data_IF_621379255331
#
_entry.id   IF_621379255331
#
_cell.length_a   1.000
_cell.length_b   1.000
_cell.length_c   1.000
_cell.angle_alpha   90.00
_cell.angle_beta   90.00
_cell.angle_gamma   90.00
#
_symmetry.space_group_name_H-M   'P 1'
#
loop_
_entity.id
_entity.type
_entity.pdbx_description
1 polymer ?
#
# COMPACT_ATOMS: atom_id res chain seq x y z
N UNK A 1 -20.78 71.55 -41.78
CA UNK A 1 -22.07 71.02 -40.86
C UNK A 1 -21.46 69.23 -41.40
N UNK A 2 -21.15 68.64 -39.77
CA UNK A 2 -20.59 67.46 -39.68
C UNK A 2 -21.85 66.88 -39.21
N UNK A 3 -22.14 65.33 -40.20
CA UNK A 3 -22.86 64.65 -40.04
C UNK A 3 -21.98 63.68 -39.62
N UNK A 4 -22.09 63.06 -38.23
CA UNK A 4 -22.13 61.64 -37.30
C UNK A 4 -23.55 60.55 -38.02
N UNK A 5 -22.76 59.42 -38.38
CA UNK A 5 -23.10 58.59 -37.67
C UNK A 5 -22.30 57.05 -37.29
N UNK A 6 -21.85 56.67 -36.38
CA UNK A 6 -20.92 55.98 -35.10
C UNK A 6 -21.59 55.27 -33.73
N UNK A 7 -22.84 54.48 -33.71
CA UNK A 7 -23.35 53.92 -33.21
C UNK A 7 -23.84 52.55 -33.43
N UNK A 8 -24.53 52.33 -34.10
CA UNK A 8 -24.95 51.04 -35.12
C UNK A 8 -23.90 50.04 -34.57
N UNK A 9 -22.70 49.94 -35.47
CA UNK A 9 -21.61 49.70 -35.80
C UNK A 9 -21.35 48.78 -34.75
N UNK A 10 -20.94 49.07 -33.32
CA UNK A 10 -20.47 48.44 -31.97
C UNK A 10 -20.96 47.77 -31.14
N UNK A 11 -22.54 47.77 -31.62
CA UNK A 11 -23.51 46.51 -30.66
C UNK A 11 -23.31 45.23 -31.25
N UNK A 12 -23.66 45.70 -32.27
CA UNK A 12 -23.86 44.04 -33.17
C UNK A 12 -22.14 43.66 -33.26
N UNK A 13 -21.09 44.60 -33.05
CA UNK A 13 -19.78 43.43 -32.83
C UNK A 13 -19.81 42.65 -31.07
N UNK A 14 -20.20 43.31 -30.15
CA UNK A 14 -19.94 42.95 -29.11
C UNK A 14 -21.21 41.47 -29.04
N UNK A 15 -22.35 41.85 -29.45
CA UNK A 15 -22.98 39.82 -29.37
C UNK A 15 -22.62 39.10 -30.34
N UNK A 16 -21.75 39.51 -31.15
CA UNK A 16 -21.29 38.30 -31.79
C UNK A 16 -20.19 37.43 -31.29
N UNK A 17 -19.31 38.45 -30.36
CA UNK A 17 -18.42 37.83 -29.53
C UNK A 17 -18.66 37.04 -28.38
N UNK A 18 -20.50 37.87 -27.92
CA UNK A 18 -20.62 36.38 -26.69
C UNK A 18 -21.01 35.02 -27.03
N UNK A 19 -21.55 35.15 -28.54
CA UNK A 19 -22.29 33.73 -29.08
C UNK A 19 -20.51 32.72 -29.37
N UNK A 20 -19.76 33.30 -29.96
CA UNK A 20 -18.36 32.72 -29.96
C UNK A 20 -17.75 32.07 -28.55
N UNK A 21 -17.94 32.49 -27.55
CA UNK A 21 -17.27 32.66 -26.18
C UNK A 21 -18.24 30.84 -25.62
N UNK A 22 -19.10 30.72 -26.12
CA UNK A 22 -20.08 29.87 -25.50
C UNK A 22 -19.82 28.50 -26.74
N UNK A 23 -19.56 28.87 -27.38
CA UNK A 23 -19.32 27.24 -28.85
C UNK A 23 -17.78 26.41 -28.23
N UNK A 24 -17.23 27.41 -27.38
CA UNK A 24 -15.48 27.12 -26.81
C UNK A 24 -15.54 26.55 -25.35
N UNK A 25 -16.53 26.20 -24.68
CA UNK A 25 -17.09 25.64 -23.64
C UNK A 25 -16.21 24.27 -23.83
N UNK A 26 -15.30 23.75 -23.30
CA UNK A 26 -14.55 22.66 -23.21
C UNK A 26 -15.80 21.42 -22.59
N UNK A 27 -16.34 20.68 -23.29
CA UNK A 27 -16.97 19.66 -22.93
C UNK A 27 -15.76 18.72 -21.80
N UNK A 28 -16.58 18.90 -20.04
CA UNK A 28 -15.52 18.39 -19.40
C UNK A 28 -16.54 17.02 -19.11
N UNK A 29 -16.06 16.46 -20.39
CA UNK A 29 -16.41 15.09 -20.02
C UNK A 29 -15.98 14.49 -18.57
N UNK A 30 -17.20 14.17 -17.70
CA UNK A 30 -17.16 13.82 -16.82
C UNK A 30 -16.07 12.19 -16.84
N UNK A 31 -15.06 12.29 -16.08
CA UNK A 31 -14.45 11.45 -16.04
C UNK A 31 -15.28 9.84 -15.43
N UNK A 32 -15.22 9.03 -15.91
CA UNK A 32 -15.99 7.65 -15.56
C UNK A 32 -15.44 7.18 -14.38
N UNK A 33 -16.41 7.53 -13.19
CA UNK A 33 -15.79 7.31 -12.03
C UNK A 33 -15.29 5.45 -11.60
N UNK A 34 -14.01 5.95 -11.82
CA UNK A 34 -12.99 4.55 -11.96
C UNK A 34 -13.59 4.15 -10.33
N UNK A 35 -13.66 3.11 -10.18
CA UNK A 35 -14.18 2.67 -8.47
C UNK A 35 -12.45 2.76 -8.09
N UNK A 36 -12.38 3.44 -6.86
CA UNK A 36 -11.08 3.45 -6.49
C UNK A 36 -10.69 2.03 -6.06
N UNK A 37 -9.48 1.60 -6.37
CA UNK A 37 -8.44 0.42 -5.95
C UNK A 37 -8.34 0.62 -4.70
N UNK A 38 -8.37 -0.85 -3.74
CA UNK A 38 -7.54 -0.79 -2.21
C UNK A 38 -6.02 -0.07 -2.23
N UNK A 39 -5.31 0.13 -3.65
CA UNK A 39 -4.34 0.70 -3.31
C UNK A 39 -4.23 2.09 -3.06
N UNK A 40 -5.96 2.74 -3.77
CA UNK A 40 -5.76 4.31 -3.73
C UNK A 40 -6.49 4.69 -2.53
N UNK A 41 -6.94 3.63 -1.57
CA UNK A 41 -7.80 3.84 -0.54
C UNK A 41 -6.87 4.11 0.76
N UNK A 42 -5.86 2.64 0.81
CA UNK A 42 -4.63 2.91 2.06
C UNK A 42 -3.71 4.48 2.32
N UNK A 43 -3.51 5.13 1.07
CA UNK A 43 -3.20 6.80 0.90
C UNK A 43 -3.93 7.55 1.84
N UNK A 44 -5.09 7.54 1.87
CA UNK A 44 -6.21 7.78 1.77
C UNK A 44 -6.27 8.33 3.92
N UNK A 45 -6.40 6.80 3.90
CA UNK A 45 -5.91 6.92 5.28
C UNK A 45 -4.40 6.85 6.22
N UNK A 46 -3.82 7.50 5.30
CA UNK A 46 -2.26 7.41 5.75
C UNK A 46 -1.46 6.37 5.39
N UNK A 47 -1.47 5.60 5.21
CA UNK A 47 -1.33 4.00 5.04
C UNK A 47 -0.42 4.15 3.19
N UNK A 48 0.68 3.53 3.38
CA UNK A 48 1.35 3.28 2.24
C UNK A 48 0.97 2.24 1.40
N UNK A 49 0.72 3.01 -0.20
CA UNK A 49 -0.37 1.55 -1.08
C UNK A 49 0.50 0.38 -1.50
N UNK A 50 1.82 0.38 -1.17
CA UNK A 50 1.99 -1.12 -1.31
C UNK A 50 2.49 -2.19 -0.05
N UNK A 51 1.42 -1.86 0.70
CA UNK A 51 0.70 -2.70 1.96
C UNK A 51 0.23 -4.54 1.38
N UNK A 52 -0.53 -3.97 0.34
CA UNK A 52 -0.78 -5.42 -0.27
C UNK A 52 0.05 -5.62 -0.86
N UNK A 53 0.10 -6.77 -1.73
CA UNK A 53 0.72 -7.36 -3.41
C UNK A 53 -0.41 -7.32 -3.77
N UNK A 54 0.36 -6.87 -5.45
CA UNK A 54 -0.55 -7.39 -6.78
C UNK A 54 -1.68 -8.09 -6.86
N UNK A 55 -1.51 -9.05 -6.59
CA UNK A 55 -2.55 -9.94 -6.56
C UNK A 55 -4.40 -10.08 -5.75
N UNK A 56 -4.47 -8.58 -5.50
CA UNK A 56 -5.52 -8.34 -5.05
C UNK A 56 -6.67 -8.74 -6.30
N UNK A 57 -7.72 -8.80 -6.25
CA UNK A 57 -8.84 -9.40 -7.04
C UNK A 57 -10.06 -8.46 -6.93
N UNK A 58 -9.94 -8.49 -5.33
CA UNK A 58 -11.88 -7.39 -4.83
C UNK A 58 -11.30 -7.32 -3.69
N UNK A 59 -11.89 -5.84 -3.22
CA UNK A 59 -11.94 -5.23 -1.85
C UNK A 59 -13.60 -5.03 -1.54
N UNK A 60 -13.42 -4.64 -0.43
CA UNK A 60 -15.05 -4.46 0.55
C UNK A 60 -14.22 -3.34 1.76
N UNK A 61 -15.42 -2.04 1.79
CA UNK A 61 -14.84 -1.35 2.79
C UNK A 61 -16.01 -0.74 3.01
N UNK A 62 -16.43 -1.08 4.58
CA UNK A 62 -17.58 -0.48 5.21
C UNK A 62 -17.36 0.96 5.85
N UNK A 63 -18.46 1.72 6.05
CA UNK A 63 -18.45 2.87 6.64
C UNK A 63 -18.02 2.93 8.19
N UNK A 64 -17.58 1.93 8.26
CA UNK A 64 -17.72 1.63 10.04
C UNK A 64 -15.60 1.21 10.28
N UNK A 65 -15.60 1.88 8.74
CA UNK A 65 -13.59 0.91 8.73
C UNK A 65 -13.76 0.06 8.57
N UNK A 66 -14.36 -0.98 8.52
CA UNK A 66 -13.99 -2.93 8.41
C UNK A 66 -13.28 -3.01 6.79
N UNK A 67 -13.20 -3.79 6.71
CA UNK A 67 -12.65 -3.98 5.11
C UNK A 67 -12.36 -5.81 4.98
N UNK A 68 -12.52 -5.87 3.89
CA UNK A 68 -12.17 -7.64 3.43
C UNK A 68 -11.49 -6.84 2.20
N UNK A 69 -10.03 -7.80 1.79
CA UNK A 69 -9.37 -8.10 0.57
C UNK A 69 -9.30 -9.56 0.26
N UNK A 70 -10.13 -9.61 -0.76
CA UNK A 70 -9.70 -11.04 -1.85
C UNK A 70 -8.15 -10.88 -2.90
N UNK A 71 -7.34 -12.37 -2.63
CA UNK A 71 -6.62 -12.33 -3.70
C UNK A 71 -6.84 -13.10 -3.76
N UNK A 72 -6.73 -13.71 -5.57
CA UNK A 72 -6.84 -14.63 -6.08
C UNK A 72 -6.13 -16.13 -5.66
N UNK A 73 -4.65 -15.82 -4.93
CA UNK A 73 -4.09 -16.91 -4.33
C UNK A 73 -3.50 -16.04 -3.13
N UNK A 74 -3.45 -17.31 -2.36
CA UNK A 74 -2.38 -16.87 -1.19
C UNK A 74 -0.69 -16.61 -1.74
N UNK A 75 0.04 -15.64 -1.41
CA UNK A 75 0.85 -15.21 -1.66
C UNK A 75 1.77 -14.84 -0.46
N UNK A 76 3.14 -14.44 -1.07
CA UNK A 76 4.56 -14.22 -0.19
C UNK A 76 5.33 -12.90 -0.72
N UNK A 77 5.08 -12.07 0.06
CA UNK A 77 6.29 -11.10 -0.53
C UNK A 77 7.09 -10.81 0.57
N UNK A 78 8.34 -10.56 0.10
CA UNK A 78 10.12 -10.60 0.52
C UNK A 78 10.10 -8.79 1.05
N UNK A 79 10.19 -8.52 2.17
CA UNK A 79 10.39 -7.26 2.59
C UNK A 79 11.78 -7.65 2.95
N UNK A 80 11.97 -6.96 4.17
CA UNK A 80 13.31 -7.43 5.27
C UNK A 80 12.72 -8.69 5.71
N UNK A 81 11.78 -9.44 6.04
CA UNK A 81 11.73 -10.62 6.40
C UNK A 81 9.94 -11.18 5.13
N UNK A 82 10.19 -12.57 5.40
CA UNK A 82 9.13 -12.75 4.75
C UNK A 82 7.45 -13.22 5.12
N UNK A 83 6.64 -12.52 4.55
CA UNK A 83 5.29 -11.99 4.96
C UNK A 83 4.39 -12.62 3.82
N UNK A 84 3.72 -13.81 4.75
CA UNK A 84 2.77 -14.47 4.17
C UNK A 84 1.40 -13.76 4.18
N UNK A 85 0.52 -13.65 2.97
CA UNK A 85 -0.71 -13.28 2.64
C UNK A 85 -1.36 -14.00 2.86
N UNK A 86 -2.85 -14.29 3.01
CA UNK A 86 -4.04 -15.43 2.68
C UNK A 86 -4.50 -14.76 1.86
N UNK A 87 -5.08 -15.93 1.29
CA UNK A 87 -6.51 -15.42 0.39
C UNK A 87 -7.35 -14.18 0.80
N UNK A 88 -8.04 -14.25 1.74
CA UNK A 88 -8.55 -13.32 1.96
C UNK A 88 -7.79 -12.49 3.74
N UNK A 89 -7.94 -11.01 3.45
CA UNK A 89 -7.13 -10.42 4.30
C UNK A 89 -8.59 -9.61 4.90
N UNK A 90 -8.58 -9.61 6.40
CA UNK A 90 -9.70 -8.52 6.48
C UNK A 90 -8.81 -8.05 8.09
N UNK A 91 -9.86 -6.78 8.32
CA UNK A 91 -9.46 -5.84 9.80
C UNK A 91 -10.04 -4.80 9.49
N UNK A 92 -9.99 -3.88 10.63
CA UNK A 92 -10.44 -1.88 10.55
C UNK A 92 -9.10 -1.08 10.24
N UNK A 93 -9.75 -0.34 9.62
CA UNK A 93 -8.89 0.68 8.46
C UNK A 93 -9.28 1.68 9.82
N UNK A 94 -7.96 2.81 9.53
CA UNK A 94 -7.82 3.68 10.85
C UNK A 94 -6.85 4.78 10.16
N UNK A 95 -7.30 6.13 10.70
CA UNK A 95 -6.25 6.87 10.13
C UNK A 95 -4.75 6.21 10.89
N UNK A 96 -4.00 5.64 9.52
CA UNK A 96 -2.20 5.53 10.34
C UNK A 96 -2.55 4.28 10.84
N UNK A 97 -3.51 3.37 10.79
CA UNK A 97 -3.21 1.96 11.33
C UNK A 97 -4.40 1.03 10.76
N UNK A 98 -4.38 -0.22 10.97
CA UNK A 98 -5.09 -1.50 10.82
C UNK A 98 -5.00 -1.98 12.62
N UNK A 99 -6.34 -2.26 12.53
CA UNK A 99 -6.53 -3.08 13.75
C UNK A 99 -7.10 -4.66 13.68
N UNK A 100 -7.00 -5.22 13.99
CA UNK A 100 -7.73 -6.49 13.90
C UNK A 100 -7.56 -7.34 12.73
N UNK A 101 -5.96 -7.31 12.42
CA UNK A 101 -5.88 -7.67 11.25
C UNK A 101 -5.72 -9.15 11.35
N UNK A 102 -5.97 -9.98 10.49
CA UNK A 102 -6.30 -11.46 10.08
C UNK A 102 -5.70 -11.56 8.34
N UNK A 103 -5.16 -12.73 8.62
CA UNK A 103 -4.50 -13.45 6.96
C UNK A 103 -3.38 -12.60 6.57
N UNK A 104 -2.52 -12.10 7.59
CA UNK A 104 -1.01 -11.80 7.13
C UNK A 104 -0.35 -12.40 8.79
N UNK A 105 0.53 -12.90 8.62
CA UNK A 105 1.33 -13.96 8.63
C UNK A 105 3.09 -13.33 8.39
N UNK A 106 4.15 -13.45 9.29
CA UNK A 106 5.12 -13.39 9.78
C UNK A 106 6.71 -14.17 9.86
N UNK A 107 7.24 -14.40 9.32
CA UNK A 107 8.44 -15.17 9.45
C UNK A 107 9.32 -14.99 10.15
N UNK A 108 9.59 -15.84 11.39
CA UNK A 108 10.55 -15.47 12.51
C UNK A 108 10.99 -16.97 12.86
N UNK A 109 12.11 -17.23 12.81
CA UNK A 109 13.07 -19.06 13.63
C UNK A 109 12.47 -20.00 12.89
N UNK A 110 11.78 -19.74 11.97
CA UNK A 110 11.16 -20.48 11.11
C UNK A 110 9.69 -21.10 11.39
N UNK A 111 8.89 -20.22 11.95
CA UNK A 111 7.77 -20.18 13.08
C UNK A 111 6.96 -19.02 12.14
N UNK A 112 5.79 -19.44 11.81
CA UNK A 112 4.46 -17.61 11.49
C UNK A 112 4.09 -17.66 12.29
N UNK A 113 3.60 -16.44 12.50
CA UNK A 113 3.03 -15.34 13.41
C UNK A 113 2.28 -14.32 12.96
N UNK A 114 0.74 -14.61 13.24
CA UNK A 114 0.05 -13.60 12.94
C UNK A 114 0.33 -12.06 13.15
N UNK A 115 -0.26 -11.24 12.08
CA UNK A 115 -0.07 -9.88 12.55
C UNK A 115 -1.37 -9.11 13.03
N UNK A 116 -1.42 -9.13 14.18
CA UNK A 116 -2.72 -7.92 15.09
C UNK A 116 -3.21 -6.62 14.22
N UNK A 117 -1.73 -5.88 14.32
CA UNK A 117 -1.96 -4.68 14.03
C UNK A 117 -0.96 -4.32 13.30
N UNK A 118 -0.92 -3.44 12.58
CA UNK A 118 -0.39 -2.41 11.56
C UNK A 118 -0.34 -0.50 11.94
N UNK A 119 0.80 -0.14 12.06
CA UNK A 119 0.92 0.97 11.79
C UNK A 119 1.42 2.11 11.35
N UNK A 120 1.60 3.13 11.71
CA UNK A 120 2.90 4.02 10.76
C UNK A 120 2.85 5.30 11.60
N UNK A 121 4.14 5.87 11.95
CA UNK A 121 4.34 6.93 12.47
C UNK A 121 3.97 8.11 12.13
N UNK A 122 3.44 9.37 12.89
CA UNK A 122 2.75 10.54 13.02
C UNK A 122 4.13 11.07 11.81
N UNK A 123 3.41 12.07 10.66
CA UNK A 123 4.64 12.73 9.73
C UNK A 123 4.99 13.62 10.31
N UNK A 124 6.98 13.22 9.92
CA UNK A 124 7.05 12.54 8.67
C UNK A 124 7.31 11.21 8.86
N UNK A 125 6.30 10.24 8.29
CA UNK A 125 6.37 8.68 8.17
C UNK A 125 7.30 7.84 7.86
N UNK A 126 8.57 7.80 9.02
CA UNK A 126 9.90 6.84 8.60
C UNK A 126 9.55 5.28 8.44
N UNK A 127 8.53 5.12 9.40
CA UNK A 127 8.68 3.51 9.68
C UNK A 127 7.56 2.71 10.14
N UNK A 128 7.44 1.73 9.46
CA UNK A 128 5.96 1.25 9.43
C UNK A 128 6.35 -0.33 10.64
N UNK A 129 5.32 -0.37 11.70
CA UNK A 129 5.29 -1.59 12.86
C UNK A 129 4.50 -2.45 12.14
N UNK A 130 4.68 -3.66 12.32
CA UNK A 130 3.86 -4.57 12.29
C UNK A 130 3.64 -5.15 13.84
N UNK A 131 2.43 -5.47 14.20
CA UNK A 131 2.22 -6.16 15.32
C UNK A 131 1.76 -7.67 15.69
N UNK A 132 2.86 -8.52 16.15
CA UNK A 132 2.60 -9.28 16.51
C UNK A 132 2.51 -10.45 18.03
N UNK A 133 1.48 -10.40 18.31
CA UNK A 133 1.04 -10.57 19.63
C UNK A 133 1.50 -9.31 20.51
N UNK A 134 2.65 -9.02 21.55
CA UNK A 134 2.99 -8.66 22.49
C UNK A 134 3.81 -7.57 21.59
N UNK A 135 4.61 -7.69 20.70
CA UNK A 135 6.01 -7.80 19.88
C UNK A 135 5.76 -6.58 18.80
N UNK A 136 6.00 -5.77 18.53
CA UNK A 136 5.99 -4.85 17.47
C UNK A 136 7.43 -5.01 16.84
N UNK A 137 7.27 -4.89 15.66
CA UNK A 137 8.29 -5.32 14.45
C UNK A 137 8.33 -3.97 13.79
N UNK A 138 9.79 -3.06 14.12
CA UNK A 138 9.61 -2.12 12.92
C UNK A 138 10.57 -2.13 11.65
N UNK A 139 10.02 -1.37 10.48
CA UNK A 139 10.16 -1.59 8.89
C UNK A 139 10.21 -0.66 8.66
N UNK A 140 11.20 -0.11 7.44
CA UNK A 140 11.43 0.86 7.03
C UNK A 140 10.01 1.34 6.03
N UNK A 141 9.63 2.73 5.79
CA UNK A 141 8.41 3.12 5.29
C UNK A 141 8.54 2.65 3.76
N UNK A 142 9.90 2.87 3.22
CA UNK A 142 10.38 2.76 1.57
C UNK A 142 10.46 1.76 0.98
N UNK A 143 10.14 0.14 1.62
CA UNK A 143 9.54 -0.78 0.80
C UNK A 143 8.13 -1.16 0.82
N UNK A 144 7.21 -0.42 1.42
CA UNK A 144 5.62 -0.12 1.57
C UNK A 144 5.31 0.89 -0.10
N UNK A 145 6.38 2.02 -0.67
CA UNK A 145 6.04 2.76 -1.53
C UNK A 145 5.61 2.15 -2.77
N UNK A 146 5.98 0.93 -3.39
CA UNK A 146 5.33 0.26 -4.36
C UNK A 146 5.04 -1.03 -4.05
N UNK A 147 4.27 -0.71 -4.75
CA UNK A 147 2.94 -2.40 -4.66
C UNK A 147 3.95 -3.73 -4.98
N UNK A 148 4.08 -4.73 -4.09
CA UNK A 148 5.02 -5.52 -4.94
C UNK A 148 4.11 -7.22 -5.03
N UNK A 149 5.03 -7.51 -6.33
CA UNK A 149 4.20 -8.67 -6.94
C UNK A 149 4.43 -9.72 -6.03
N UNK A 150 3.33 -10.46 -6.12
CA UNK A 150 3.12 -11.98 -5.68
C UNK A 150 4.10 -13.09 -5.73
N UNK A 151 5.16 -13.47 -4.88
CA UNK A 151 6.50 -14.13 -4.99
C UNK A 151 5.65 -16.25 -4.80
N UNK A 152 6.49 -16.83 -5.95
CA UNK A 152 6.23 -17.87 -5.70
C UNK A 152 6.59 -18.35 -4.01
N UNK A 153 5.92 -18.39 -3.05
CA UNK A 153 6.92 -19.35 -1.81
C UNK A 153 7.91 -19.70 -2.11
N UNK A 154 8.87 -19.50 -0.91
CA UNK A 154 9.85 -20.64 -1.04
C UNK A 154 9.83 -22.22 -0.33
N UNK A 155 9.33 -22.52 -1.22
CA UNK A 155 8.65 -23.91 -1.32
C UNK A 155 9.89 -24.46 -0.32
N UNK A 156 9.53 -25.31 0.86
CA UNK A 156 9.92 -25.67 1.47
C UNK A 156 9.97 -27.24 1.54
N UNK A 157 10.63 -27.95 0.09
CA UNK A 157 9.95 -28.94 -0.65
C UNK A 157 10.77 -29.00 -1.64
N UNK A 158 11.76 -28.39 -2.05
CA UNK A 158 12.99 -28.86 -3.19
C UNK A 158 14.23 -28.92 -2.53
N UNK A 159 14.33 -29.17 -1.60
CA UNK A 159 16.14 -30.12 -1.03
C UNK A 159 15.60 -31.10 -0.63
N UNK A 160 15.02 -32.25 -0.90
CA UNK A 160 15.35 -33.78 -0.61
C UNK A 160 15.82 -34.45 -1.81
N UNK A 161 16.25 -33.80 -2.79
CA UNK A 161 16.96 -34.07 -3.64
C UNK A 161 18.94 -33.78 -4.30
N UNK A 162 19.62 -33.97 -2.71
CA UNK A 162 20.99 -34.33 -2.92
C UNK A 162 21.40 -33.55 -1.56
N UNK A 163 21.08 -34.42 -0.11
CA UNK A 163 21.47 -34.35 0.79
C UNK A 163 22.16 -35.87 1.66
N UNK A 164 23.28 -36.11 -0.01
CA UNK A 164 24.18 -36.82 0.60
C UNK A 164 25.71 -36.20 0.70
N UNK A 165 25.79 -35.14 1.59
CA UNK A 165 26.68 -34.55 2.04
C UNK A 165 26.81 -33.39 3.18
N UNK A 166 27.19 -33.33 4.39
CA UNK A 166 27.41 -32.46 5.54
C UNK A 166 26.42 -32.34 5.61
N UNK A 167 26.54 -33.31 6.69
CA UNK A 167 25.89 -32.89 8.48
C UNK A 167 27.20 -32.60 8.93
N UNK A 168 27.23 -30.91 9.16
CA UNK A 168 27.78 -30.45 10.21
C UNK A 168 27.66 -28.74 10.52
N UNK A 169 27.17 -28.94 11.88
CA UNK A 169 26.95 -27.60 12.38
C UNK A 169 27.87 -27.35 13.16
N UNK A 170 28.63 -25.49 12.63
CA UNK A 170 29.11 -25.46 14.11
C UNK A 170 28.52 -25.11 15.10
N UNK A 171 28.37 -24.89 16.72
CA UNK A 171 27.35 -24.23 17.17
C UNK A 171 28.38 -22.93 17.48
N UNK A 172 27.52 -22.12 18.15
CA UNK A 172 27.30 -20.44 18.38
C UNK A 172 28.42 -20.52 19.41
N UNK A 173 29.51 -19.23 20.05
CA UNK A 173 29.82 -18.91 20.82
C UNK A 173 29.44 -17.74 20.82
N UNK A 174 28.82 -17.06 22.18
CA UNK A 174 28.98 -15.88 23.01
C UNK A 174 30.57 -15.06 22.85
N UNK A 175 30.72 -14.34 22.47
CA UNK A 175 31.88 -13.16 23.14
C UNK A 175 31.33 -11.65 24.02
N UNK A 176 30.85 -11.58 24.85
CA UNK A 176 30.46 -10.13 25.30
C UNK A 176 32.29 -10.00 25.80
N UNK A 177 32.60 -8.51 25.17
CA UNK A 177 34.20 -8.23 25.68
C UNK A 177 33.77 -7.63 26.54
N UNK A 178 34.00 -7.52 27.94
CA UNK A 178 34.40 -7.19 29.19
C UNK A 178 35.70 -6.32 29.02
N UNK A 179 36.10 -4.69 29.31
CA UNK A 179 37.59 -4.36 29.19
C UNK A 179 37.27 -3.44 30.36
N UNK A 180 37.86 -4.03 31.26
CA UNK A 180 38.28 -3.20 33.12
C UNK A 180 39.69 -3.42 32.91
N UNK A 181 40.33 -2.63 33.69
CA UNK A 181 41.41 -2.39 34.15
C UNK A 181 42.90 -2.67 33.29
N UNK A 182 43.76 -1.60 32.98
CA UNK A 182 44.47 -0.46 34.04
C UNK A 182 44.54 0.22 34.53
#
# INVERSE_FOLDING_TARGET
>A
MASHPKSHFSLTLFSIYSIFFIANLPSFSLSDSEIPTVYDILPRFGLPSGLLPDSVRNYTLSEDGRFEVVLDKPCYVKFDYLVYYDKTISGKLSYGSITDLKGIEVQRLFLWFDVDEIRVDLPPSENIYFQVGIINKKLDIDQFKTVHSCGKGVSAGSCLGSLKRVLQLPAPVDEIQVLITE
#
